data_IF_475272028713
#
_entry.id   IF_475272028713
#
_cell.length_a   1.000
_cell.length_b   1.000
_cell.length_c   1.000
_cell.angle_alpha   90.00
_cell.angle_beta   90.00
_cell.angle_gamma   90.00
#
_symmetry.space_group_name_H-M   'P 1'
#
loop_
_entity.id
_entity.type
_entity.pdbx_description
1 polymer ?
#
# COMPACT_ATOMS: atom_id res chain seq x y z
N UNK A 1 -13.70 9.19 -14.42
CA UNK A 1 -13.46 9.67 -13.28
C UNK A 1 -11.24 9.60 -13.23
N UNK A 2 -10.87 8.49 -13.54
CA UNK A 2 -9.60 8.20 -13.60
C UNK A 2 -8.65 9.28 -14.44
N UNK A 3 -9.50 9.69 -15.66
CA UNK A 3 -8.85 10.78 -16.66
C UNK A 3 -9.06 11.96 -15.70
N UNK A 4 -9.56 12.45 -15.50
CA UNK A 4 -9.92 13.33 -14.46
C UNK A 4 -9.10 13.91 -13.38
N UNK A 5 -8.83 12.28 -12.80
CA UNK A 5 -8.18 12.60 -11.64
C UNK A 5 -6.11 12.89 -12.01
N UNK A 6 -6.31 12.17 -13.20
CA UNK A 6 -4.65 12.56 -14.18
C UNK A 6 -4.44 13.74 -14.39
N UNK A 7 -5.72 14.44 -14.42
CA UNK A 7 -5.18 16.05 -14.78
C UNK A 7 -5.34 16.75 -13.45
N UNK A 8 -5.88 16.53 -12.71
CA UNK A 8 -5.38 16.80 -11.11
C UNK A 8 -3.92 16.16 -10.36
N UNK A 9 -3.37 16.39 -11.25
CA UNK A 9 -2.11 15.32 -10.94
C UNK A 9 -2.00 14.44 -10.06
N UNK A 10 -2.53 13.73 -9.55
CA UNK A 10 -2.85 12.69 -8.71
C UNK A 10 -2.02 11.16 -9.16
N UNK A 11 -0.88 10.79 -8.12
CA UNK A 11 -0.08 10.05 -8.75
C UNK A 11 -0.39 8.31 -8.96
N UNK A 12 -1.40 8.05 -8.78
CA UNK A 12 -2.16 6.61 -8.75
C UNK A 12 -3.75 6.47 -8.85
N UNK A 13 -3.99 5.43 -8.78
CA UNK A 13 -5.29 5.46 -7.80
C UNK A 13 -5.20 3.45 -7.02
N UNK A 14 -5.52 4.03 -6.09
CA UNK A 14 -6.03 2.58 -5.07
C UNK A 14 -7.11 2.39 -5.06
N UNK A 15 -7.37 0.42 -5.86
CA UNK A 15 -8.05 -0.03 -5.67
C UNK A 15 -9.68 0.52 -6.08
N UNK A 16 -9.77 0.86 -7.51
CA UNK A 16 -11.01 1.35 -7.98
C UNK A 16 -12.17 0.36 -8.24
N UNK A 17 -11.95 -0.78 -8.47
CA UNK A 17 -12.82 -1.71 -8.90
C UNK A 17 -12.89 -2.56 -7.29
N UNK A 18 -13.92 -3.49 -7.09
CA UNK A 18 -13.83 -4.58 -6.13
C UNK A 18 -13.21 -5.36 -6.47
N UNK A 19 -12.33 -6.14 -5.35
CA UNK A 19 -11.93 -6.96 -5.90
C UNK A 19 -12.27 -8.48 -6.83
N UNK A 20 -13.42 -8.50 -6.60
CA UNK A 20 -14.21 -9.89 -7.75
C UNK A 20 -14.14 -9.46 -8.81
N UNK A 21 -14.12 -8.24 -9.15
CA UNK A 21 -14.25 -7.48 -10.57
C UNK A 21 -12.82 -7.85 -10.96
N UNK A 22 -12.52 -8.70 -11.89
CA UNK A 22 -11.29 -9.06 -12.08
C UNK A 22 -11.26 -8.65 -13.88
N UNK A 23 -12.20 -8.99 -14.58
CA UNK A 23 -12.22 -8.45 -15.96
C UNK A 23 -12.38 -7.31 -15.99
N UNK A 24 -12.69 -6.82 -15.40
CA UNK A 24 -13.33 -4.93 -15.48
C UNK A 24 -11.85 -4.46 -15.07
N UNK A 25 -11.37 -4.98 -14.08
CA UNK A 25 -10.00 -4.41 -13.35
C UNK A 25 -9.22 -4.37 -14.72
N UNK A 26 -8.81 -5.31 -15.16
CA UNK A 26 -8.23 -5.90 -16.54
C UNK A 26 -8.22 -5.01 -17.77
N UNK A 27 -9.50 -4.65 -18.05
CA UNK A 27 -9.91 -3.96 -18.59
C UNK A 27 -9.73 -2.31 -18.15
N UNK A 28 -10.39 -1.78 -16.89
CA UNK A 28 -9.39 -0.62 -17.01
C UNK A 28 -7.80 -0.61 -16.55
N UNK A 29 -7.07 -1.41 -16.23
CA UNK A 29 -5.60 -1.33 -15.91
C UNK A 29 -4.62 -1.42 -17.56
N UNK A 30 -5.39 -1.53 -18.37
CA UNK A 30 -5.05 -1.59 -19.95
C UNK A 30 -5.34 -0.12 -20.63
N UNK A 31 -5.74 0.45 -19.69
CA UNK A 31 -6.44 1.70 -20.16
C UNK A 31 -6.58 3.32 -20.04
N UNK A 32 -5.83 3.02 -18.02
CA UNK A 32 -5.94 4.10 -17.35
C UNK A 32 -4.77 4.50 -17.60
N UNK A 33 -4.91 6.45 -17.00
CA UNK A 33 -3.06 6.96 -17.67
C UNK A 33 -2.36 7.03 -16.50
N UNK A 34 -3.05 6.52 -14.93
CA UNK A 34 -2.75 6.54 -14.00
C UNK A 34 -1.96 5.08 -13.46
N UNK A 35 -1.40 4.56 -12.71
CA UNK A 35 -0.98 3.64 -11.99
C UNK A 35 -1.86 3.14 -11.44
N UNK A 36 -2.43 1.62 -11.31
CA UNK A 36 -3.36 1.43 -10.24
C UNK A 36 -2.87 0.58 -9.42
N UNK A 37 -2.51 0.69 -7.86
CA UNK A 37 -2.75 -0.50 -6.52
C UNK A 37 -3.27 -0.81 -6.54
N UNK A 38 -2.86 -2.39 -5.81
CA UNK A 38 -4.46 -3.35 -5.54
C UNK A 38 -3.89 -2.99 -3.83
N UNK A 39 -5.15 -2.90 -3.61
CA UNK A 39 -5.58 -2.93 -2.17
C UNK A 39 -6.26 -3.99 -1.33
N UNK A 40 -7.52 -4.08 -1.48
CA UNK A 40 -8.29 -5.20 -1.25
C UNK A 40 -8.02 -6.40 -1.47
N UNK A 41 -7.49 -6.47 -3.11
CA UNK A 41 -7.31 -7.20 -3.49
C UNK A 41 -6.11 -8.22 -3.16
N UNK A 42 -5.15 -7.61 -2.43
CA UNK A 42 -3.92 -7.81 -2.17
C UNK A 42 -4.37 -8.29 -0.27
N UNK A 43 -3.87 -9.59 0.18
CA UNK A 43 -3.85 -10.03 1.17
C UNK A 43 -2.65 -10.76 1.69
N UNK A 44 -2.29 -11.65 0.92
CA UNK A 44 -0.81 -12.44 0.76
C UNK A 44 -0.08 -12.94 -0.11
N UNK A 45 0.99 -13.25 0.22
CA UNK A 45 1.99 -13.38 -0.54
C UNK A 45 1.75 -13.89 -1.82
N UNK A 46 0.96 -15.09 -2.43
CA UNK A 46 0.33 -15.45 -3.50
C UNK A 46 -0.83 -14.30 -3.83
N UNK A 47 -1.57 -13.38 -3.90
CA UNK A 47 -1.93 -12.84 -4.39
C UNK A 47 -1.01 -11.18 -4.92
N UNK A 48 0.40 -11.54 -4.98
CA UNK A 48 1.13 -10.77 -5.20
C UNK A 48 1.29 -11.14 -6.49
N UNK A 49 1.03 -12.33 -7.21
CA UNK A 49 1.34 -13.25 -8.59
C UNK A 49 0.39 -12.71 -9.05
N UNK A 50 -0.71 -12.92 -8.32
CA UNK A 50 -2.16 -12.89 -9.24
C UNK A 50 -2.45 -11.19 -9.52
N UNK A 51 -2.09 -10.62 -8.38
CA UNK A 51 -2.46 -9.22 -9.35
C UNK A 51 -1.24 -8.62 -10.20
N UNK A 52 0.02 -9.37 -10.61
CA UNK A 52 0.40 -8.84 -11.82
C UNK A 52 -0.42 -9.27 -12.83
N UNK A 53 -0.30 -8.30 -13.73
CA UNK A 53 -0.81 -8.02 -15.27
C UNK A 53 -2.38 -7.38 -15.09
N UNK A 54 -2.70 -6.84 -13.60
CA UNK A 54 -4.06 -6.26 -13.32
C UNK A 54 -3.39 -4.89 -12.81
N UNK A 55 -2.71 -4.83 -12.33
CA UNK A 55 -2.71 -3.74 -10.83
C UNK A 55 -1.15 -3.37 -11.25
N UNK A 56 -0.61 -2.31 -11.29
CA UNK A 56 1.14 -1.55 -11.41
C UNK A 56 1.72 -1.61 -10.63
N UNK A 57 1.36 -2.03 -8.96
CA UNK A 57 1.68 -1.94 -8.26
C UNK A 57 1.11 -2.52 -6.56
N UNK A 58 0.86 -2.55 -5.49
CA UNK A 58 0.64 -3.72 -4.73
C UNK A 58 0.56 -2.59 -3.09
N UNK A 59 -0.38 -2.66 -2.26
CA UNK A 59 -0.58 -1.71 -0.98
C UNK A 59 -0.57 -2.60 0.38
N UNK A 60 0.37 -2.90 0.56
CA UNK A 60 1.24 -3.62 1.57
C UNK A 60 0.71 -3.36 2.94
N UNK A 61 -0.29 -3.86 4.04
CA UNK A 61 -0.58 -3.61 4.98
C UNK A 61 -0.18 -5.14 6.17
N UNK A 62 0.78 -4.51 6.66
CA UNK A 62 1.40 -5.56 7.88
C UNK A 62 -0.22 -6.44 8.60
N UNK A 63 -0.67 -5.42 8.94
CA UNK A 63 -2.69 -6.25 9.17
C UNK A 63 -3.10 -7.52 8.57
N UNK A 64 -2.71 -7.23 6.85
CA UNK A 64 -3.10 -7.78 5.96
C UNK A 64 -2.10 -9.30 5.43
N UNK A 65 -0.62 -8.82 5.71
CA UNK A 65 0.09 -9.43 5.04
C UNK A 65 0.69 -10.66 6.67
N UNK A 66 0.08 -10.75 7.86
CA UNK A 66 0.48 -11.11 9.20
C UNK A 66 2.14 -10.74 9.41
N UNK A 67 2.09 -10.02 9.04
CA UNK A 67 3.78 -9.27 9.80
C UNK A 67 4.81 -9.05 8.97
N UNK A 68 5.87 -8.63 9.24
CA UNK A 68 7.03 -8.26 9.12
C UNK A 68 7.79 -9.13 7.72
N UNK A 69 7.71 -10.33 7.99
CA UNK A 69 8.33 -11.22 7.51
C UNK A 69 8.18 -11.56 6.18
N UNK A 70 6.27 -11.24 5.84
CA UNK A 70 5.42 -12.09 4.47
C UNK A 70 5.54 -10.44 3.97
N UNK A 71 5.25 -9.80 4.52
CA UNK A 71 5.32 -8.16 3.94
C UNK A 71 6.72 -7.67 3.27
N UNK A 72 7.79 -7.75 4.06
CA UNK A 72 9.27 -7.74 3.32
C UNK A 72 9.16 -9.11 2.26
N UNK A 73 8.74 -10.07 2.28
CA UNK A 73 8.99 -11.04 1.18
C UNK A 73 8.28 -10.54 -0.19
N UNK A 74 6.54 -10.02 0.40
CA UNK A 74 6.38 -9.57 -0.54
C UNK A 74 6.19 -8.14 -1.44
N UNK A 75 7.09 -7.40 -1.05
CA UNK A 75 7.73 -6.40 -1.60
C UNK A 75 9.07 -6.26 -2.43
N UNK A 76 9.80 -7.76 -1.82
CA UNK A 76 10.69 -8.44 -2.80
C UNK A 76 10.16 -9.01 -4.12
N UNK A 77 9.16 -9.43 -4.14
CA UNK A 77 8.58 -10.12 -4.98
C UNK A 77 8.09 -9.15 -5.77
N UNK A 78 7.62 -8.32 -5.53
CA UNK A 78 6.58 -7.35 -6.80
C UNK A 78 8.16 -6.26 -7.35
N UNK A 79 8.83 -6.07 -6.77
CA UNK A 79 10.11 -5.28 -7.31
C UNK A 79 10.87 -5.97 -8.16
N UNK A 80 10.71 -8.11 -7.84
CA UNK A 80 11.53 -8.52 -9.01
C UNK A 80 9.98 -8.67 -10.13
N UNK A 81 8.54 -8.71 -10.06
CA UNK A 81 8.20 -8.07 -11.23
C UNK A 81 7.85 -6.97 -11.77
N UNK A 82 9.09 -6.21 -11.45
CA UNK A 82 8.66 -4.51 -11.70
C UNK A 82 7.29 -3.70 -11.44
N UNK A 83 6.68 -4.07 -10.37
CA UNK A 83 5.86 -3.90 -9.45
C UNK A 83 5.63 -2.58 -8.99
N UNK A 84 5.26 -1.64 -8.65
CA UNK A 84 5.45 -0.61 -7.59
C UNK A 84 5.05 -1.13 -6.31
N UNK A 85 5.49 -0.80 -5.21
CA UNK A 85 5.42 -1.22 -3.51
C UNK A 85 4.93 0.29 -2.93
N UNK A 86 3.54 0.28 -2.76
CA UNK A 86 3.28 0.95 -1.34
C UNK A 86 3.55 0.09 -0.10
N UNK A 87 3.70 1.13 1.03
CA UNK A 87 3.13 0.47 2.48
C UNK A 87 2.61 1.13 2.84
N UNK A 88 0.99 0.90 3.24
CA UNK A 88 0.20 1.26 3.94
C UNK A 88 -0.42 0.96 5.32
N UNK A 89 -1.71 1.10 6.13
CA UNK A 89 -1.81 1.09 7.44
C UNK A 89 -3.07 0.59 7.36
N UNK A 90 -3.63 0.22 8.16
CA UNK A 90 -4.79 0.50 8.66
C UNK A 90 -4.54 1.76 9.95
N UNK A 91 -6.63 1.58 10.69
CA UNK A 91 -6.24 2.49 11.77
C UNK A 91 -5.43 1.84 12.90
N UNK A 92 -4.49 1.90 13.59
CA UNK A 92 -3.31 1.18 14.32
C UNK A 92 -2.60 1.67 15.14
N UNK A 93 -2.25 1.11 16.03
CA UNK A 93 -1.09 1.87 16.77
C UNK A 93 0.14 2.30 16.23
N UNK A 94 0.60 3.01 17.01
CA UNK A 94 2.25 3.60 16.70
C UNK A 94 3.24 2.73 16.59
N UNK A 95 2.82 1.59 17.53
CA UNK A 95 3.66 0.10 17.66
C UNK A 95 3.92 -0.07 16.09
N UNK A 96 2.64 -0.59 15.62
CA UNK A 96 2.20 -1.26 14.23
C UNK A 96 2.61 -0.28 13.09
N UNK A 97 2.50 1.15 13.18
CA UNK A 97 3.19 1.99 12.28
C UNK A 97 5.01 2.04 12.30
N UNK A 98 4.95 2.53 13.51
CA UNK A 98 6.76 1.78 13.40
C UNK A 98 7.33 0.70 12.96
N UNK A 99 7.01 -0.50 13.18
CA UNK A 99 6.69 -1.95 12.36
C UNK A 99 6.86 -1.46 10.89
N UNK A 100 5.29 -1.09 10.20
CA UNK A 100 5.34 -0.58 8.89
C UNK A 100 6.28 0.18 8.26
N UNK A 101 7.01 1.26 9.12
CA UNK A 101 7.71 2.27 8.58
C UNK A 101 9.39 1.54 8.35
N UNK A 102 9.62 0.30 8.77
CA UNK A 102 10.54 -0.03 8.39
C UNK A 102 10.91 -1.10 7.33
N UNK A 103 9.85 -0.71 6.70
CA UNK A 103 9.64 -1.64 5.13
C UNK A 103 9.59 -0.20 3.97
N UNK A 104 9.71 0.76 4.44
CA UNK A 104 9.23 1.98 3.71
C UNK A 104 10.59 2.59 2.90
N UNK A 105 12.34 1.75 3.41
CA UNK A 105 12.79 1.64 2.25
C UNK A 105 12.93 0.79 0.77
N UNK A 106 11.73 0.13 0.85
CA UNK A 106 11.12 -0.94 -0.45
C UNK A 106 10.42 -0.49 -1.39
N UNK A 107 9.73 0.61 -0.26
CA UNK A 107 8.27 1.17 -1.26
C UNK A 107 8.88 2.21 -1.90
N UNK A 108 8.14 3.02 -3.00
CA UNK A 108 7.84 4.11 -3.90
C UNK A 108 6.66 4.72 -3.29
N UNK A 109 5.66 4.66 -2.20
CA UNK A 109 4.78 5.41 -1.62
C UNK A 109 5.06 4.68 0.13
N UNK A 110 4.34 5.54 0.90
CA UNK A 110 3.86 5.28 2.33
C UNK A 110 2.48 6.55 2.45
N UNK A 111 1.62 5.31 2.95
CA UNK A 111 0.46 6.41 3.76
C UNK A 111 0.37 5.10 4.95
N UNK A 112 1.09 5.82 6.39
CA UNK A 112 1.33 5.00 7.52
C UNK A 112 0.92 6.57 8.53
N UNK A 113 -0.61 6.81 8.38
CA UNK A 113 -0.91 8.10 9.28
C UNK A 113 -2.13 7.38 10.53
N UNK A 114 -2.30 6.14 10.10
CA UNK A 114 -3.22 5.78 10.83
C UNK A 114 -3.49 5.44 12.69
N UNK A 115 -2.29 5.95 13.01
CA UNK A 115 -2.57 6.26 14.49
C UNK A 115 -2.35 7.79 14.69
N UNK A 116 -2.71 8.56 13.82
CA UNK A 116 -3.24 9.65 14.21
C UNK A 116 -4.55 9.79 14.57
N UNK A 117 -5.26 8.90 13.64
CA UNK A 117 -6.50 8.37 13.74
C UNK A 117 -7.41 7.93 15.57
N UNK A 118 -6.28 7.35 16.15
CA UNK A 118 -6.75 6.92 17.61
C UNK A 118 -6.01 7.92 18.47
N UNK A 119 -7.42 7.54 19.91
CA UNK A 119 -6.98 8.59 20.78
C UNK A 119 -6.30 7.65 22.26
N UNK A 120 -6.48 6.46 21.88
CA UNK A 120 -5.79 5.94 22.91
C UNK A 120 -4.90 4.55 23.11
N UNK A 121 -4.28 5.10 21.89
CA UNK A 121 -2.83 4.24 21.47
C UNK A 121 -1.78 4.56 23.07
N UNK A 122 -1.44 3.05 23.00
CA UNK A 122 -1.03 2.79 24.52
C UNK A 122 0.88 2.62 24.36
N UNK A 123 1.00 2.58 22.98
CA UNK A 123 2.34 2.77 22.84
C UNK A 123 3.20 4.46 22.43
N UNK A 124 4.20 4.64 22.62
CA UNK A 124 5.10 6.03 22.19
C UNK A 124 6.06 5.05 20.65
N UNK A 125 5.13 5.28 19.82
CA UNK A 125 6.30 4.77 18.18
C UNK A 125 6.48 5.69 17.81
N UNK A 126 6.64 6.13 16.28
CA UNK A 126 7.03 6.70 15.53
C UNK A 126 6.01 8.39 15.74
N UNK A 127 6.99 8.87 15.30
CA UNK A 127 6.17 10.65 15.72
C UNK A 127 6.18 11.00 14.26
N UNK A 128 4.79 11.53 13.79
CA UNK A 128 4.21 12.32 12.57
C UNK A 128 4.28 14.13 12.54
N UNK A 129 5.22 14.24 12.09
CA UNK A 129 5.21 15.63 11.93
C UNK A 129 5.23 16.33 10.90
N UNK A 130 4.08 17.22 10.02
CA UNK A 130 4.00 17.85 9.14
C UNK A 130 4.25 16.37 8.01
N UNK A 131 3.51 15.49 8.00
CA UNK A 131 3.84 14.60 6.61
C UNK A 131 5.11 13.24 7.13
N UNK A 132 6.11 13.85 7.67
CA UNK A 132 7.33 13.43 8.10
C UNK A 132 7.32 11.82 8.86
N UNK A 133 7.38 10.85 8.91
CA UNK A 133 7.65 10.04 10.05
C UNK A 133 9.07 10.16 10.70
N UNK A 134 8.89 9.89 11.47
CA UNK A 134 11.18 9.70 12.76
C UNK A 134 10.36 8.74 13.26
N UNK A 135 11.44 7.80 12.67
CA UNK A 135 12.03 6.54 13.86
C UNK A 135 12.48 6.63 15.40
N UNK A 136 12.27 6.48 16.26
CA UNK A 136 12.63 6.83 17.54
C UNK A 136 13.85 6.01 17.44
N UNK A 137 14.84 6.54 17.94
CA UNK A 137 16.40 6.36 18.07
C UNK A 137 16.57 5.23 18.77
#
# INVERSE_FOLDING_TARGET
MIQWLSEQNCLFVEQPMPKEKIDEQAWLHERAPLPIIADEFLQRMPDVRRAYGLYDGINIKLMKSTGMREAYRMAILARALDMKVMIGCMTETSCAISAAAQLSPLAHWADLDGNLLISNDLFDGVKIVKGKITLLD
#
